data_IF_184770949874
#
_entry.id   IF_184770949874
#
_cell.length_a   1.000
_cell.length_b   1.000
_cell.length_c   1.000
_cell.angle_alpha   90.00
_cell.angle_beta   90.00
_cell.angle_gamma   90.00
#
_symmetry.space_group_name_H-M   'P 1'
#
loop_
_entity.id
_entity.type
_entity.pdbx_description
1 polymer ?
#
# COMPACT_ATOMS: atom_id res chain seq x y z
N UNK A 1 -3.72 14.64 -5.31
CA UNK A 1 -5.35 13.95 -5.40
C UNK A 1 -5.80 13.00 -5.36
N UNK A 2 -4.93 11.80 -5.26
CA UNK A 2 -5.44 10.27 -4.69
C UNK A 2 -4.50 9.78 -4.05
N UNK A 3 -3.01 10.23 -4.26
CA UNK A 3 -1.54 9.09 -4.18
C UNK A 3 -0.49 10.27 -3.43
N UNK A 4 -1.45 11.73 -3.33
CA UNK A 4 -0.49 13.08 -2.21
C UNK A 4 -0.68 12.60 -1.42
N UNK A 5 0.52 12.74 -0.14
CA UNK A 5 0.44 12.89 0.93
C UNK A 5 -0.08 13.83 1.34
N UNK A 6 -0.43 14.87 1.28
CA UNK A 6 -1.24 15.55 2.01
C UNK A 6 -2.58 15.84 1.59
N UNK A 7 -3.13 14.78 1.01
CA UNK A 7 -4.77 14.47 0.64
C UNK A 7 -5.55 14.37 2.20
N UNK A 8 -6.46 15.35 2.32
CA UNK A 8 -7.52 14.67 4.04
C UNK A 8 -7.75 13.62 3.96
N UNK A 9 -7.66 12.65 4.81
CA UNK A 9 -8.62 11.66 4.93
C UNK A 9 -10.07 11.82 4.84
N UNK A 10 -10.77 12.52 5.36
CA UNK A 10 -12.24 12.45 4.57
C UNK A 10 -12.41 12.31 2.83
N UNK A 11 -11.76 13.31 2.24
CA UNK A 11 -11.56 12.75 0.96
C UNK A 11 -10.78 11.37 0.34
N UNK A 12 -9.89 10.55 0.75
CA UNK A 12 -9.80 9.39 1.06
C UNK A 12 -10.91 8.34 1.00
N UNK A 13 -11.54 8.55 2.29
CA UNK A 13 -12.74 7.89 2.50
C UNK A 13 -14.04 7.83 1.45
N UNK A 14 -14.08 9.02 1.14
CA UNK A 14 -14.77 9.75 -0.04
C UNK A 14 -14.72 9.30 -1.28
N UNK A 15 -13.48 8.71 -1.85
CA UNK A 15 -13.32 8.21 -2.86
C UNK A 15 -13.58 6.79 -2.69
N UNK A 16 -13.32 5.96 -1.84
CA UNK A 16 -13.32 4.76 -1.11
C UNK A 16 -14.43 4.38 -1.37
N UNK A 17 -15.87 4.99 -0.79
CA UNK A 17 -17.21 4.65 -0.88
C UNK A 17 -17.68 5.45 -2.42
N UNK A 18 -17.46 5.89 -3.10
CA UNK A 18 -18.16 7.08 -4.15
C UNK A 18 -17.28 6.68 -5.46
N UNK A 19 -15.93 6.76 -5.42
CA UNK A 19 -15.50 6.71 -6.70
C UNK A 19 -14.72 4.98 -6.94
N UNK A 20 -15.46 3.78 -7.09
CA UNK A 20 -14.57 2.61 -7.59
C UNK A 20 -13.48 2.52 -8.24
N UNK A 21 -13.66 3.47 -9.22
CA UNK A 21 -12.10 3.47 -10.04
C UNK A 21 -11.20 3.76 -9.59
N UNK A 22 -11.10 4.86 -8.47
CA UNK A 22 -10.13 5.54 -8.07
C UNK A 22 -9.62 4.90 -6.61
N UNK A 23 -10.46 3.50 -5.94
CA UNK A 23 -9.65 2.46 -5.38
C UNK A 23 -8.06 1.88 -5.24
N UNK A 24 -7.99 1.83 -6.29
CA UNK A 24 -6.67 1.07 -6.17
C UNK A 24 -5.63 1.96 -6.21
N UNK A 25 -5.94 3.81 -6.07
CA UNK A 25 -4.67 4.61 -6.17
C UNK A 25 -4.63 5.00 -4.28
N UNK A 26 -5.77 4.67 -3.59
CA UNK A 26 -5.53 4.53 -2.16
C UNK A 26 -4.92 3.63 -1.84
N UNK A 27 -4.56 2.84 -2.45
CA UNK A 27 -3.25 1.55 -1.95
C UNK A 27 -1.96 1.99 -1.68
N UNK A 28 -1.38 3.18 -3.10
CA UNK A 28 -0.26 3.61 -3.37
C UNK A 28 -0.33 4.90 -2.28
N UNK A 29 -1.69 5.84 -1.83
CA UNK A 29 -1.33 6.62 -1.16
C UNK A 29 -0.82 6.59 0.47
N UNK A 30 0.71 7.34 0.65
CA UNK A 30 1.35 7.28 2.22
C UNK A 30 0.31 7.55 3.26
N UNK A 31 -0.56 7.96 3.10
CA UNK A 31 -1.57 8.98 4.06
C UNK A 31 -2.92 7.77 4.45
N UNK A 32 -3.02 7.09 3.43
CA UNK A 32 -4.04 5.74 3.32
C UNK A 32 -3.69 5.37 4.64
N UNK A 33 -4.63 5.07 5.76
CA UNK A 33 -4.44 4.28 6.96
C UNK A 33 -5.00 2.74 7.25
N UNK A 34 -4.41 2.11 7.86
CA UNK A 34 -4.95 0.58 7.86
C UNK A 34 -6.62 0.20 7.41
N UNK A 35 -7.35 1.38 8.46
CA UNK A 35 -8.63 0.79 8.22
C UNK A 35 -9.32 0.87 7.06
N UNK A 36 -8.64 2.11 6.24
CA UNK A 36 -9.17 3.00 5.12
C UNK A 36 -8.47 1.66 3.82
N UNK A 37 -7.41 0.89 3.88
CA UNK A 37 -7.05 -0.05 2.91
C UNK A 37 -7.73 -1.48 3.40
N UNK A 38 -8.12 -1.88 4.60
CA UNK A 38 -9.08 -3.02 4.52
C UNK A 38 -10.42 -2.30 4.43
N UNK A 39 -11.01 -1.26 4.42
CA UNK A 39 -12.35 -1.27 3.46
C UNK A 39 -11.67 -1.26 2.13
N UNK A 40 -11.46 -0.85 1.50
CA UNK A 40 -11.15 -1.28 0.19
C UNK A 40 -10.65 -2.61 -0.12
N UNK A 41 -10.17 -3.52 0.28
CA UNK A 41 -9.72 -4.74 0.32
C UNK A 41 -11.21 -5.89 0.46
N UNK A 42 -12.19 -5.32 1.33
CA UNK A 42 -13.16 -5.75 1.30
C UNK A 42 -14.29 -5.26 0.26
N UNK A 43 -14.30 -4.14 0.06
CA UNK A 43 -15.25 -3.45 -1.29
C UNK A 43 -14.79 -3.69 -2.35
N UNK A 44 -13.72 -4.13 -2.85
CA UNK A 44 -13.24 -4.24 -3.77
C UNK A 44 -12.84 -2.96 -4.99
N UNK A 45 -12.88 -3.23 -6.06
CA UNK A 45 -12.95 -2.50 -7.90
C UNK A 45 -11.78 -2.70 -8.47
N UNK A 46 -12.01 -1.71 -9.51
CA UNK A 46 -10.98 -2.25 -10.69
C UNK A 46 -9.58 -2.25 -10.58
N UNK A 47 -8.89 -3.39 -10.63
CA UNK A 47 -7.49 -3.36 -10.40
C UNK A 47 -6.82 -3.24 -8.40
N UNK A 48 -7.74 -3.21 -7.88
CA UNK A 48 -7.64 -2.91 -6.43
C UNK A 48 -6.78 -4.49 -5.74
N UNK A 49 -7.28 -5.79 -6.09
CA UNK A 49 -6.51 -7.23 -6.04
C UNK A 49 -5.49 -6.93 -6.69
N UNK A 50 -5.05 -6.33 -7.64
CA UNK A 50 -3.93 -5.80 -9.03
C UNK A 50 -2.68 -5.58 -7.90
N UNK A 51 -3.11 -4.21 -7.11
CA UNK A 51 -2.42 -3.41 -6.86
C UNK A 51 -1.90 -3.63 -5.25
N UNK A 52 -2.64 -4.36 -4.41
CA UNK A 52 -2.30 -5.13 -3.04
C UNK A 52 -1.70 -6.13 -3.44
N UNK A 53 -1.76 -7.07 -4.32
CA UNK A 53 -0.57 -8.39 -4.27
C UNK A 53 0.86 -7.33 -4.87
N UNK A 54 1.05 -6.03 -5.59
CA UNK A 54 2.37 -5.73 -5.92
C UNK A 54 2.86 -4.76 -4.47
N UNK A 55 1.90 -4.59 -3.92
CA UNK A 55 2.39 -3.86 -2.27
C UNK A 55 2.87 -4.93 -1.48
N UNK A 56 2.29 -6.33 -1.89
CA UNK A 56 2.85 -7.09 -0.47
C UNK A 56 3.81 -7.67 -1.21
N UNK A 57 4.25 -7.81 -2.17
CA UNK A 57 5.30 -7.96 -3.33
C UNK A 57 6.64 -7.24 -2.94
N UNK A 58 6.62 -5.61 -2.95
CA UNK A 58 7.01 -4.67 -2.44
C UNK A 58 7.87 -5.07 -0.76
N UNK A 59 6.79 -4.83 -0.05
CA UNK A 59 7.18 -5.42 1.22
C UNK A 59 8.05 -6.75 1.29
N UNK A 60 7.77 -7.86 0.78
CA UNK A 60 8.55 -9.26 0.89
C UNK A 60 9.70 -9.00 0.46
N UNK A 61 9.92 -8.11 -0.35
CA UNK A 61 11.34 -7.65 -0.89
C UNK A 61 12.04 -6.77 -0.13
N UNK A 62 11.46 -6.11 0.89
CA UNK A 62 12.34 -5.01 2.11
C UNK A 62 12.68 -5.91 2.67
N UNK A 63 11.97 -7.24 3.34
CA UNK A 63 12.46 -7.93 4.52
C UNK A 63 13.36 -9.01 3.76
N UNK A 64 13.45 -9.27 2.78
CA UNK A 64 15.01 -10.28 1.92
C UNK A 64 15.92 -9.50 1.92
N UNK A 65 15.91 -8.21 1.78
CA UNK A 65 17.32 -7.43 1.44
C UNK A 65 18.11 -6.98 2.81
N UNK A 66 16.79 -6.80 3.70
CA UNK A 66 17.34 -6.64 5.07
C UNK A 66 18.02 -7.78 5.75
N UNK A 67 17.86 -9.02 5.52
CA UNK A 67 18.66 -10.15 6.18
C UNK A 67 19.65 -10.34 5.18
N UNK A 68 20.01 -10.14 3.99
CA UNK A 68 21.39 -10.37 3.19
C UNK A 68 22.55 -9.20 3.54
N UNK A 69 21.71 -8.06 4.29
CA UNK A 69 22.86 -7.00 4.92
C UNK A 69 23.63 -7.39 6.01
N UNK A 70 22.66 -8.35 7.01
CA UNK A 70 23.10 -9.03 8.11
C UNK A 70 23.83 -9.97 8.13
N UNK A 71 23.91 -11.02 7.17
CA UNK A 71 25.14 -11.96 6.66
C UNK A 71 26.09 -11.69 6.31
N UNK A 72 26.06 -10.72 5.43
CA UNK A 72 27.12 -10.34 4.71
C UNK A 72 27.96 -9.47 6.29
N UNK A 73 27.98 -8.84 7.05
CA UNK A 73 28.67 -8.28 8.13
C UNK A 73 29.08 -9.44 8.89
N UNK A 74 28.56 -10.83 8.93
CA UNK A 74 29.06 -11.42 10.16
C UNK A 74 30.65 -12.25 9.42
N UNK A 75 30.16 -12.29 8.18
CA UNK A 75 31.75 -12.86 7.44
C UNK A 75 32.89 -12.54 7.37
N UNK A 76 33.36 -11.22 7.64
CA UNK A 76 33.91 -10.55 7.77
C UNK A 76 34.53 -9.97 8.80
N UNK A 77 35.02 -11.20 10.01
CA UNK A 77 35.55 -10.91 11.36
C UNK A 77 36.43 -12.38 11.68
#
# INVERSE_FOLDING_TARGET
MATDPDTDTRILWYIARHVPALRFWLIANPSATPELLEYVSQVGGPHVKESFDVLFSALDTDESDSLKNYSDTVEES
#
